data_IF_252323741205
#
_entry.id   IF_252323741205
#
_cell.length_a   1.000
_cell.length_b   1.000
_cell.length_c   1.000
_cell.angle_alpha   90.00
_cell.angle_beta   90.00
_cell.angle_gamma   90.00
#
_symmetry.space_group_name_H-M   'P 1'
#
loop_
_entity.id
_entity.type
_entity.pdbx_description
1 polymer ?
#
# COMPACT_ATOMS: atom_id res chain seq x y z
N UNK A 1 30.88 21.08 -57.56
CA UNK A 1 30.70 20.13 -56.69
C UNK A 1 29.76 20.62 -54.94
N UNK A 2 28.44 20.86 -55.22
CA UNK A 2 28.31 19.40 -55.27
C UNK A 2 29.21 17.73 -54.84
N UNK A 3 28.13 16.95 -53.68
CA UNK A 3 26.57 16.90 -53.50
C UNK A 3 26.68 16.49 -52.11
N UNK A 4 25.60 17.03 -51.06
CA UNK A 4 24.28 16.26 -51.27
C UNK A 4 24.14 14.80 -50.66
N UNK A 5 23.36 14.66 -49.41
CA UNK A 5 22.52 13.24 -48.73
C UNK A 5 23.52 12.07 -48.17
N UNK A 6 22.80 11.62 -47.06
CA UNK A 6 21.87 11.63 -46.01
C UNK A 6 22.01 10.42 -45.07
N UNK A 7 21.26 10.11 -44.14
CA UNK A 7 21.10 8.99 -43.49
C UNK A 7 21.41 8.98 -42.32
N UNK A 8 20.31 7.85 -41.23
CA UNK A 8 20.30 8.34 -39.88
C UNK A 8 21.09 6.18 -39.33
N UNK A 9 21.23 6.76 -38.16
CA UNK A 9 21.43 5.27 -37.58
C UNK A 9 22.02 5.84 -36.01
N UNK A 10 20.89 5.55 -35.31
CA UNK A 10 22.07 4.91 -33.80
C UNK A 10 21.74 3.12 -33.67
N UNK A 11 22.92 2.73 -33.45
CA UNK A 11 22.76 1.23 -32.89
C UNK A 11 24.24 0.64 -33.40
N UNK A 12 24.91 0.56 -32.46
CA UNK A 12 26.33 -0.54 -32.39
C UNK A 12 27.29 -0.75 -30.93
N UNK A 13 26.27 -1.11 -29.11
CA UNK A 13 26.29 -1.29 -28.30
C UNK A 13 26.46 -2.49 -27.89
N UNK A 14 26.60 -3.61 -28.88
CA UNK A 14 26.97 -5.05 -28.00
C UNK A 14 27.56 -5.79 -28.77
N UNK A 15 28.95 -5.23 -29.04
CA UNK A 15 30.12 -5.38 -29.40
C UNK A 15 31.10 -5.34 -28.08
N UNK A 16 31.47 -5.33 -27.17
CA UNK A 16 32.68 -6.20 -26.28
C UNK A 16 32.69 -7.54 -24.94
N UNK A 17 31.95 -8.18 -25.35
CA UNK A 17 32.52 -9.19 -23.78
C UNK A 17 33.36 -9.97 -23.99
N UNK A 18 33.77 -10.30 -22.48
CA UNK A 18 35.39 -11.42 -22.24
C UNK A 18 36.32 -11.24 -22.73
N UNK A 19 37.12 -11.60 -21.39
CA UNK A 19 38.45 -11.49 -21.27
C UNK A 19 38.86 -10.41 -20.23
N UNK A 20 39.42 -10.19 -19.22
CA UNK A 20 41.15 -11.49 -18.64
C UNK A 20 40.70 -11.48 -17.33
N UNK A 21 41.15 -12.21 -16.79
CA UNK A 21 41.41 -12.63 -15.10
C UNK A 21 42.83 -12.07 -14.60
N UNK A 22 42.70 -11.60 -13.48
CA UNK A 22 43.77 -11.95 -12.40
C UNK A 22 45.05 -10.74 -12.84
N UNK A 23 45.39 -10.01 -11.26
CA UNK A 23 46.54 -10.09 -10.60
C UNK A 23 45.35 -9.20 -9.58
N UNK A 24 46.40 -9.78 -7.99
CA UNK A 24 46.25 -8.89 -6.56
C UNK A 24 47.48 -9.07 -6.50
N UNK A 25 47.90 -7.92 -5.87
CA UNK A 25 48.94 -6.94 -5.00
C UNK A 25 48.75 -5.84 -4.41
N UNK A 26 49.24 -5.84 -2.95
CA UNK A 26 48.94 -4.35 -1.89
C UNK A 26 49.77 -3.59 -2.43
N UNK A 27 49.42 -2.42 -2.27
CA UNK A 27 49.92 -0.89 -1.65
C UNK A 27 49.32 -0.65 -0.92
N UNK A 28 49.59 0.07 0.27
CA UNK A 28 49.33 0.96 1.18
C UNK A 28 50.37 1.67 1.36
N UNK A 29 50.15 3.36 1.75
CA UNK A 29 50.49 4.37 1.80
C UNK A 29 49.72 5.53 2.20
N UNK A 30 49.92 6.16 3.65
CA UNK A 30 49.32 7.17 3.71
C UNK A 30 49.85 8.46 3.03
N UNK A 31 48.92 9.33 3.37
CA UNK A 31 49.60 11.39 3.16
C UNK A 31 48.23 11.89 3.62
N UNK A 32 48.95 13.02 4.36
CA UNK A 32 48.03 13.66 5.18
C UNK A 32 47.85 15.47 5.15
N UNK A 33 47.03 16.14 4.90
CA UNK A 33 46.82 17.67 6.21
C UNK A 33 47.42 18.43 4.62
N UNK A 34 46.84 19.79 5.54
CA UNK A 34 47.01 21.29 5.33
C UNK A 34 47.27 21.56 3.59
N UNK A 35 46.72 22.96 3.27
CA UNK A 35 45.88 24.04 4.36
C UNK A 35 45.81 25.00 3.96
N UNK A 36 44.94 26.12 4.32
CA UNK A 36 44.51 27.47 3.97
C UNK A 36 44.58 28.26 2.98
N UNK A 37 43.33 29.22 2.46
CA UNK A 37 43.53 30.34 2.35
C UNK A 37 42.06 30.82 2.04
N UNK A 38 40.80 31.78 2.09
CA UNK A 38 41.87 33.26 3.21
C UNK A 38 41.36 34.21 2.17
N UNK A 39 40.11 35.02 2.23
CA UNK A 39 39.90 36.44 2.01
C UNK A 39 38.87 36.65 3.02
N UNK A 40 38.73 38.06 4.08
CA UNK A 40 39.20 39.43 3.92
C UNK A 40 38.42 40.06 2.79
N UNK A 41 37.66 41.12 2.54
CA UNK A 41 37.32 42.26 3.82
C UNK A 41 36.49 42.88 3.94
N UNK A 42 35.35 43.58 4.96
CA UNK A 42 35.10 44.95 4.98
C UNK A 42 34.50 45.62 6.13
N UNK A 43 34.72 46.66 7.13
CA UNK A 43 33.64 47.60 8.16
C UNK A 43 34.42 48.51 8.01
N UNK A 44 33.58 49.43 8.21
CA UNK A 44 33.86 50.33 9.88
C UNK A 44 32.13 51.04 10.09
N UNK A 45 32.12 51.26 11.23
CA UNK A 45 31.05 52.62 11.95
C UNK A 45 29.96 51.91 12.61
N UNK A 46 30.37 52.52 14.45
CA UNK A 46 30.18 53.70 15.13
C UNK A 46 29.18 54.41 15.05
N UNK A 47 29.11 55.12 15.98
CA UNK A 47 29.32 55.29 17.78
C UNK A 47 27.99 55.16 18.77
N UNK A 48 28.50 55.39 20.08
CA UNK A 48 28.43 55.09 21.33
C UNK A 48 26.81 55.86 21.50
N UNK A 49 25.90 55.11 22.45
CA UNK A 49 25.95 55.60 23.80
C UNK A 49 24.63 56.02 24.38
N UNK A 50 24.06 55.89 25.83
CA UNK A 50 23.24 56.37 26.65
C UNK A 50 23.06 55.59 27.74
N UNK A 51 22.77 55.97 29.05
CA UNK A 51 22.56 55.53 30.61
C UNK A 51 21.14 56.10 30.86
N UNK A 52 20.69 55.75 32.24
CA UNK A 52 19.69 56.70 32.68
C UNK A 52 18.13 55.94 32.65
N UNK A 53 17.03 56.36 33.83
CA UNK A 53 17.46 55.48 34.97
C UNK A 53 15.60 55.34 35.44
N UNK A 54 15.67 54.52 36.25
CA UNK A 54 13.82 54.81 37.48
C UNK A 54 12.79 54.89 37.66
N UNK A 55 12.31 54.13 38.64
CA UNK A 55 10.80 54.71 39.13
C UNK A 55 9.57 54.32 38.08
N UNK A 56 8.97 53.22 38.66
CA UNK A 56 7.96 53.31 40.00
C UNK A 56 6.33 54.01 39.67
N UNK A 57 4.98 53.68 40.02
CA UNK A 57 4.51 53.72 41.38
C UNK A 57 3.65 52.40 41.02
N UNK A 58 3.16 51.68 42.21
CA UNK A 58 1.85 51.01 43.16
C UNK A 58 0.94 51.44 42.65
N UNK A 59 -0.36 50.13 42.86
CA UNK A 59 -1.82 50.31 43.29
C UNK A 59 -2.57 48.62 42.94
N UNK A 60 -2.84 47.92 43.82
CA UNK A 60 -4.00 48.35 44.87
C UNK A 60 -5.27 48.60 44.67
N UNK A 61 -6.21 47.73 45.02
CA UNK A 61 -6.41 46.60 46.31
C UNK A 61 -7.97 46.30 46.06
N UNK A 62 -8.28 45.30 46.94
CA UNK A 62 -9.35 44.36 47.31
C UNK A 62 -10.94 44.15 46.52
N UNK A 63 -12.08 43.35 46.90
CA UNK A 63 -12.23 41.93 47.88
C UNK A 63 -13.53 41.31 47.97
N UNK A 64 -13.88 40.52 48.04
CA UNK A 64 -15.05 39.80 48.62
C UNK A 64 -15.78 39.43 47.30
N UNK A 65 -16.38 38.26 47.03
CA UNK A 65 -17.08 37.09 48.11
C UNK A 65 -18.88 37.03 47.88
N UNK A 66 -18.80 35.85 47.49
CA UNK A 66 -20.28 35.33 48.13
C UNK A 66 -21.31 34.05 47.27
N UNK A 67 -21.66 33.11 47.94
CA UNK A 67 -22.39 31.95 47.58
C UNK A 67 -23.86 32.80 47.27
N UNK A 68 -24.95 31.47 46.66
CA UNK A 68 -25.53 30.76 47.42
C UNK A 68 -26.64 30.28 46.63
N UNK A 69 -26.85 28.87 47.18
CA UNK A 69 -28.02 27.86 47.04
C UNK A 69 -28.51 26.98 46.01
N UNK A 70 -29.25 26.32 46.46
CA UNK A 70 -30.16 25.36 44.80
C UNK A 70 -31.90 25.69 45.16
N UNK A 71 -32.35 24.92 44.23
CA UNK A 71 -34.22 25.16 43.86
C UNK A 71 -34.28 23.75 43.29
N UNK A 72 -34.99 22.74 43.45
CA UNK A 72 -35.86 21.90 42.72
C UNK A 72 -37.25 21.68 42.70
N UNK A 73 -37.93 20.69 41.79
CA UNK A 73 -39.02 19.81 41.98
C UNK A 73 -40.22 20.61 41.17
N UNK A 74 -40.66 19.34 40.19
CA UNK A 74 -41.75 18.78 39.75
C UNK A 74 -43.17 19.68 39.76
N UNK A 75 -43.85 18.81 38.45
CA UNK A 75 -44.87 17.91 38.58
C UNK A 75 -46.31 18.78 38.03
N UNK A 76 -46.98 18.19 37.22
CA UNK A 76 -48.59 17.88 37.37
C UNK A 76 -49.32 18.65 35.76
N UNK A 77 -50.27 18.05 35.56
CA UNK A 77 -51.05 18.29 34.25
C UNK A 77 -50.92 18.58 32.82
N UNK A 78 -51.46 17.91 31.72
CA UNK A 78 -52.73 17.20 31.27
C UNK A 78 -53.74 18.28 30.47
N UNK A 79 -54.01 17.74 29.36
CA UNK A 79 -55.03 17.56 28.69
C UNK A 79 -54.80 16.73 27.43
N UNK A 80 -55.95 16.08 27.04
CA UNK A 80 -56.31 14.87 26.26
C UNK A 80 -56.79 15.58 24.68
N UNK A 81 -56.53 15.07 23.75
CA UNK A 81 -57.78 13.92 23.09
C UNK A 81 -57.47 13.21 21.61
N UNK A 82 -58.08 11.98 21.48
CA UNK A 82 -58.19 11.23 20.15
C UNK A 82 -57.27 11.55 19.27
N UNK A 83 -57.12 10.00 18.67
CA UNK A 83 -58.37 8.90 18.33
C UNK A 83 -57.71 7.35 18.03
N UNK A 84 -58.38 6.71 18.13
CA UNK A 84 -58.63 5.22 18.43
C UNK A 84 -58.25 4.48 17.86
N UNK A 85 -57.78 3.15 18.10
CA UNK A 85 -57.50 1.93 16.93
C UNK A 85 -58.42 0.75 17.06
N UNK A 86 -58.24 -0.10 16.38
CA UNK A 86 -58.77 -1.59 16.72
C UNK A 86 -57.97 -2.60 15.75
N UNK A 87 -58.44 -3.92 15.50
CA UNK A 87 -58.09 -4.54 16.67
C UNK A 87 -57.88 -6.28 15.97
N UNK A 88 -57.64 -7.37 16.76
CA UNK A 88 -57.79 -8.70 16.78
C UNK A 88 -56.94 -9.59 15.63
N UNK A 89 -56.20 -10.46 15.97
CA UNK A 89 -56.60 -11.71 17.10
C UNK A 89 -55.22 -12.98 16.46
N UNK A 90 -54.77 -13.56 17.35
CA UNK A 90 -54.77 -14.76 18.13
C UNK A 90 -54.50 -16.04 16.97
N UNK A 91 -53.93 -16.84 16.85
CA UNK A 91 -52.57 -17.74 17.43
C UNK A 91 -51.60 -18.57 17.01
N UNK A 92 -50.72 -19.45 17.26
CA UNK A 92 -49.77 -20.63 17.27
C UNK A 92 -49.81 -22.04 16.59
N UNK A 93 -49.66 -22.46 16.00
CA UNK A 93 -49.12 -23.70 15.65
C UNK A 93 -49.86 -24.92 15.04
N UNK A 94 -48.50 -25.98 14.45
CA UNK A 94 -49.23 -27.41 14.37
C UNK A 94 -49.38 -28.28 13.05
N UNK A 95 -48.42 -28.54 12.49
CA UNK A 95 -48.57 -29.56 11.53
C UNK A 95 -49.44 -30.56 10.86
N UNK A 96 -48.88 -31.59 10.10
CA UNK A 96 -49.45 -32.74 9.51
C UNK A 96 -50.47 -33.20 8.78
N UNK A 97 -50.00 -34.64 7.80
CA UNK A 97 -50.96 -35.52 7.51
C UNK A 97 -51.77 -34.96 5.96
N UNK A 98 -51.50 -35.55 4.97
CA UNK A 98 -51.30 -36.42 4.09
C UNK A 98 -53.34 -36.52 3.18
N UNK A 99 -53.16 -36.85 2.14
CA UNK A 99 -53.55 -37.87 1.03
C UNK A 99 -53.55 -37.29 -0.52
N UNK A 100 -52.87 -37.75 -1.37
CA UNK A 100 -53.40 -39.05 -2.07
C UNK A 100 -53.96 -39.05 -3.60
N UNK A 101 -53.49 -38.84 -4.69
CA UNK A 101 -53.82 -38.99 -5.72
C UNK A 101 -54.09 -38.39 -6.67
N UNK A 102 -55.03 -38.07 -8.32
CA UNK A 102 -54.16 -38.71 -9.29
C UNK A 102 -54.18 -37.57 -10.76
N UNK A 103 -54.30 -38.02 -11.86
CA UNK A 103 -53.89 -38.92 -12.60
C UNK A 103 -52.45 -38.53 -13.94
N UNK A 104 -52.93 -39.54 -15.05
CA UNK A 104 -51.87 -39.21 -15.82
C UNK A 104 -53.30 -38.92 -17.64
N UNK A 105 -52.65 -38.70 -18.77
CA UNK A 105 -53.28 -38.85 -19.74
C UNK A 105 -51.68 -37.86 -20.76
N UNK A 106 -50.85 -38.08 -21.16
CA UNK A 106 -50.84 -39.13 -22.69
C UNK A 106 -51.09 -38.19 -23.45
N UNK A 107 -50.14 -38.52 -24.85
CA UNK A 107 -49.63 -37.98 -26.47
C UNK A 107 -50.71 -39.12 -27.33
N UNK A 108 -50.86 -37.75 -28.57
CA UNK A 108 -51.31 -38.27 -29.97
C UNK A 108 -50.51 -37.74 -31.25
N UNK A 109 -50.33 -38.01 -32.15
CA UNK A 109 -49.62 -38.18 -33.28
C UNK A 109 -50.58 -38.14 -34.38
N UNK A 110 -49.78 -38.43 -36.04
CA UNK A 110 -49.93 -38.58 -37.04
C UNK A 110 -51.24 -37.82 -37.98
N UNK A 111 -50.41 -36.84 -39.02
CA UNK A 111 -50.43 -37.18 -40.12
C UNK A 111 -50.99 -37.24 -41.57
N UNK A 112 -50.80 -36.90 -42.28
CA UNK A 112 -51.62 -36.84 -44.21
C UNK A 112 -52.72 -36.09 -44.35
N UNK A 113 -53.47 -35.37 -45.39
CA UNK A 113 -52.37 -35.58 -46.61
C UNK A 113 -53.37 -34.56 -47.58
N UNK A 114 -52.67 -33.70 -48.59
CA UNK A 114 -53.31 -33.12 -50.17
C UNK A 114 -52.92 -32.04 -49.81
N UNK A 115 -52.75 -30.92 -51.28
CA UNK A 115 -53.18 -29.46 -51.00
C UNK A 115 -52.44 -29.07 -52.13
N UNK A 116 -52.73 -29.01 -53.09
CA UNK A 116 -51.60 -29.04 -54.69
C UNK A 116 -51.82 -26.98 -54.82
N UNK A 117 -50.56 -26.83 -55.07
CA UNK A 117 -50.02 -25.54 -55.75
C UNK A 117 -49.10 -25.78 -56.37
N UNK A 118 -49.01 -25.30 -57.74
CA UNK A 118 -47.60 -25.83 -59.00
C UNK A 118 -47.71 -24.32 -59.76
N UNK A 119 -46.80 -23.55 -59.70
CA UNK A 119 -46.19 -22.43 -60.16
C UNK A 119 -44.76 -22.41 -60.29
N UNK A 120 -43.98 -22.98 -61.01
CA UNK A 120 -42.88 -22.42 -62.26
C UNK A 120 -42.40 -21.35 -61.72
N UNK A 121 -41.21 -20.94 -61.50
CA UNK A 121 -40.31 -19.83 -60.65
C UNK A 121 -38.71 -20.17 -60.61
N UNK A 122 -38.21 -20.90 -61.61
CA UNK A 122 -36.94 -20.90 -62.23
C UNK A 122 -36.28 -21.67 -61.25
N UNK A 123 -35.98 -23.03 -61.78
CA UNK A 123 -34.17 -23.49 -61.44
C UNK A 123 -33.47 -22.76 -61.54
N UNK A 124 -32.81 -21.64 -60.61
CA UNK A 124 -31.54 -20.83 -60.42
C UNK A 124 -31.08 -22.22 -59.53
N UNK A 125 -30.14 -22.83 -59.62
CA UNK A 125 -29.09 -23.65 -58.80
C UNK A 125 -28.63 -22.31 -58.67
N UNK A 126 -28.59 -21.77 -57.53
CA UNK A 126 -28.06 -20.70 -56.68
C UNK A 126 -25.98 -21.60 -56.92
N UNK A 127 -25.37 -21.02 -57.45
CA UNK A 127 -23.96 -21.88 -57.08
C UNK A 127 -23.68 -21.45 -55.95
N UNK A 128 -24.00 -22.42 -55.48
CA UNK A 128 -22.73 -22.89 -54.22
C UNK A 128 -21.46 -22.68 -55.28
N UNK A 129 -20.98 -22.25 -54.68
CA UNK A 129 -19.19 -22.63 -55.01
C UNK A 129 -18.83 -23.31 -54.20
N UNK A 130 -18.77 -24.57 -54.45
CA UNK A 130 -18.31 -25.80 -54.22
C UNK A 130 -16.90 -25.65 -54.69
N UNK A 131 -16.60 -24.65 -54.31
CA UNK A 131 -14.97 -25.15 -54.15
C UNK A 131 -14.42 -26.28 -53.57
N UNK A 132 -14.67 -27.58 -54.18
CA UNK A 132 -13.59 -28.84 -53.89
C UNK A 132 -12.16 -28.52 -54.37
N UNK A 133 -11.30 -27.69 -53.70
CA UNK A 133 -10.54 -26.69 -53.21
C UNK A 133 -10.18 -27.66 -51.68
N UNK A 134 -8.84 -27.59 -51.60
CA UNK A 134 -8.82 -28.35 -49.90
C UNK A 134 -8.49 -27.16 -49.12
N UNK A 135 -9.12 -26.15 -49.19
CA UNK A 135 -8.77 -24.98 -48.69
C UNK A 135 -10.17 -25.02 -47.15
N UNK A 136 -9.36 -24.05 -46.19
CA UNK A 136 -10.15 -24.12 -45.07
C UNK A 136 -11.62 -23.26 -44.88
N UNK A 137 -12.40 -23.57 -44.01
CA UNK A 137 -13.59 -22.60 -43.66
C UNK A 137 -13.31 -21.75 -42.57
N UNK A 138 -12.92 -20.77 -42.31
CA UNK A 138 -12.29 -19.77 -41.64
C UNK A 138 -13.60 -19.24 -40.89
N UNK A 139 -14.42 -20.09 -39.42
CA UNK A 139 -15.52 -19.65 -38.93
C UNK A 139 -16.29 -20.55 -38.79
N UNK A 140 -15.87 -22.22 -39.01
CA UNK A 140 -15.96 -23.25 -38.47
C UNK A 140 -15.49 -23.77 -37.30
N UNK A 141 -14.47 -23.56 -36.84
CA UNK A 141 -14.16 -23.76 -35.49
C UNK A 141 -12.88 -24.95 -35.62
N UNK A 142 -12.38 -25.20 -36.98
CA UNK A 142 -11.70 -26.03 -37.26
C UNK A 142 -10.19 -25.51 -37.67
N UNK A 143 -8.99 -25.58 -36.88
CA UNK A 143 -7.91 -25.17 -37.97
C UNK A 143 -7.35 -25.92 -38.67
N UNK A 144 -7.23 -25.53 -39.82
CA UNK A 144 -6.97 -26.17 -41.10
C UNK A 144 -5.86 -25.93 -42.08
N UNK A 145 -5.23 -26.39 -42.96
CA UNK A 145 -3.19 -26.13 -43.17
C UNK A 145 -3.32 -24.90 -43.85
N UNK A 146 -4.05 -23.60 -43.78
CA UNK A 146 -3.80 -22.51 -44.68
C UNK A 146 -4.14 -21.18 -43.40
N UNK A 147 -4.47 -21.97 -42.23
CA UNK A 147 -5.02 -20.66 -40.88
C UNK A 147 -4.02 -20.54 -39.97
N UNK A 148 -4.07 -19.55 -39.34
CA UNK A 148 -2.93 -19.49 -37.58
C UNK A 148 -3.84 -20.05 -36.61
N UNK A 149 -5.24 -19.51 -36.90
CA UNK A 149 -5.98 -19.72 -35.52
C UNK A 149 -8.17 -19.66 -36.36
N UNK A 150 -8.43 -20.64 -35.74
CA UNK A 150 -9.72 -20.65 -35.85
C UNK A 150 -10.67 -20.73 -34.66
N UNK A 151 -11.63 -20.20 -33.77
CA UNK A 151 -11.95 -20.25 -32.76
C UNK A 151 -13.49 -20.73 -32.93
N UNK A 152 -14.01 -20.66 -34.16
CA UNK A 152 -15.52 -20.49 -34.53
C UNK A 152 -16.41 -19.04 -34.65
N UNK A 153 -16.15 -18.16 -34.09
CA UNK A 153 -16.57 -16.79 -33.91
C UNK A 153 -15.74 -15.72 -34.46
N UNK A 154 -14.19 -15.68 -34.76
CA UNK A 154 -13.55 -15.08 -35.59
C UNK A 154 -13.43 -13.47 -35.29
N UNK A 155 -14.34 -13.44 -34.35
CA UNK A 155 -14.68 -11.38 -34.64
C UNK A 155 -13.27 -10.40 -34.27
N UNK A 156 -11.95 -11.04 -33.58
CA UNK A 156 -11.23 -10.14 -33.90
C UNK A 156 -11.31 -9.91 -31.88
N UNK A 157 -12.09 -10.76 -30.95
CA UNK A 157 -12.09 -10.56 -29.77
C UNK A 157 -10.56 -11.84 -29.08
N UNK A 158 -10.70 -10.49 -27.62
CA UNK A 158 -9.32 -10.57 -26.99
C UNK A 158 -9.25 -12.32 -26.85
N UNK A 159 -7.92 -12.58 -26.78
CA UNK A 159 -7.70 -14.27 -26.93
C UNK A 159 -7.93 -15.07 -27.66
N UNK A 160 -8.90 -14.45 -28.64
CA UNK A 160 -9.32 -15.44 -29.69
C UNK A 160 -8.61 -15.14 -31.25
N UNK A 161 -9.51 -15.28 -32.21
CA UNK A 161 -8.81 -14.87 -33.73
C UNK A 161 -9.52 -13.74 -34.69
N UNK A 162 -8.34 -13.45 -35.32
CA UNK A 162 -9.42 -12.18 -35.93
C UNK A 162 -10.06 -12.93 -37.65
N UNK A 163 -10.72 -11.85 -37.60
CA UNK A 163 -11.64 -12.49 -38.74
C UNK A 163 -11.86 -12.82 -40.15
N UNK A 164 -10.23 -13.42 -40.61
CA UNK A 164 -9.60 -13.66 -41.82
C UNK A 164 -8.60 -15.27 -41.27
N UNK A 165 -8.71 -15.08 -40.36
CA UNK A 165 -8.12 -16.84 -39.76
C UNK A 165 -6.33 -16.48 -39.81
N UNK A 166 -5.97 -15.76 -40.88
CA UNK A 166 -4.48 -15.58 -40.73
C UNK A 166 -3.77 -14.75 -39.85
N UNK A 167 -4.06 -14.63 -38.67
CA UNK A 167 -4.12 -13.69 -37.48
C UNK A 167 -4.49 -14.25 -36.08
N UNK A 168 -4.08 -14.65 -35.11
CA UNK A 168 -4.31 -14.26 -33.50
C UNK A 168 -5.27 -12.88 -33.23
N UNK A 169 -6.32 -12.87 -32.44
CA UNK A 169 -6.32 -11.50 -32.60
C UNK A 169 -5.58 -10.79 -30.94
N UNK A 170 -5.36 -9.66 -30.37
CA UNK A 170 -4.44 -9.31 -29.23
C UNK A 170 -4.52 -10.00 -28.04
N UNK A 171 -3.75 -10.76 -27.77
CA UNK A 171 -3.44 -11.53 -26.42
C UNK A 171 -2.36 -11.80 -25.56
N UNK A 172 -2.64 -11.61 -24.18
CA UNK A 172 -1.77 -11.63 -23.30
C UNK A 172 -0.24 -12.74 -23.84
N UNK A 173 0.29 -12.38 -23.77
CA UNK A 173 1.91 -12.84 -24.38
C UNK A 173 2.00 -12.84 -25.61
N UNK A 174 1.48 -12.12 -26.11
CA UNK A 174 1.89 -11.10 -27.81
C UNK A 174 3.28 -9.87 -27.96
N UNK A 175 3.47 -9.43 -26.14
CA UNK A 175 4.56 -8.73 -25.64
C UNK A 175 4.03 -7.22 -26.64
N UNK A 176 2.67 -7.12 -27.04
CA UNK A 176 2.24 -5.37 -26.74
C UNK A 176 0.81 -4.97 -26.08
N UNK A 177 1.09 -4.68 -24.87
CA UNK A 177 -0.15 -3.89 -23.89
C UNK A 177 -1.29 -3.67 -24.76
N UNK A 178 -2.37 -4.49 -24.55
CA UNK A 178 -3.56 -4.51 -25.33
C UNK A 178 -5.17 -4.72 -24.66
N UNK A 179 -5.97 -4.81 -24.99
CA UNK A 179 -7.29 -5.13 -24.33
C UNK A 179 -7.52 -5.04 -23.04
N UNK A 180 -7.40 -5.61 -21.99
CA UNK A 180 -7.84 -5.39 -20.71
C UNK A 180 -6.37 -5.47 -20.04
N UNK A 181 -5.38 -6.06 -20.43
CA UNK A 181 -4.21 -5.91 -20.01
C UNK A 181 -3.18 -4.69 -19.12
N UNK A 182 -2.92 -5.19 -18.08
CA UNK A 182 -2.17 -3.74 -17.32
C UNK A 182 -0.52 -3.43 -17.79
N UNK A 183 -0.02 -5.26 -18.27
CA UNK A 183 1.44 -6.02 -18.62
C UNK A 183 1.44 -6.36 -19.46
N UNK A 184 2.16 -6.74 -20.64
CA UNK A 184 2.97 -7.82 -21.40
C UNK A 184 3.87 -7.85 -21.50
N UNK A 185 5.06 -8.66 -20.61
CA UNK A 185 6.28 -9.30 -20.86
C UNK A 185 6.77 -10.48 -21.50
N UNK A 186 5.73 -11.19 -22.51
CA UNK A 186 5.86 -12.30 -22.74
C UNK A 186 6.40 -13.57 -22.02
N UNK A 187 6.48 -13.39 -21.12
CA UNK A 187 6.94 -14.85 -20.22
C UNK A 187 6.05 -15.34 -19.22
N UNK A 188 6.77 -15.98 -18.06
CA UNK A 188 6.08 -16.88 -16.84
C UNK A 188 6.79 -15.92 -15.95
N UNK A 189 7.61 -15.58 -15.07
CA UNK A 189 8.28 -14.85 -14.24
C UNK A 189 7.46 -14.18 -13.29
N UNK A 190 7.00 -14.55 -12.49
CA UNK A 190 5.65 -13.65 -11.19
C UNK A 190 6.65 -12.65 -10.48
N UNK A 191 7.66 -12.98 -10.81
CA UNK A 191 8.99 -12.08 -10.07
C UNK A 191 8.70 -10.19 -10.78
N UNK A 192 8.73 -10.31 -12.06
CA UNK A 192 9.46 -9.34 -12.91
C UNK A 192 8.24 -8.06 -12.46
N UNK A 193 6.84 -8.27 -12.32
CA UNK A 193 5.67 -7.69 -12.38
C UNK A 193 4.82 -7.90 -12.94
N UNK A 194 4.70 -8.86 -14.22
CA UNK A 194 3.60 -9.05 -14.57
C UNK A 194 3.52 -10.74 -14.23
N UNK A 195 2.27 -11.27 -14.02
CA UNK A 195 1.43 -12.29 -13.73
C UNK A 195 1.34 -12.43 -15.54
N UNK A 196 1.21 -14.28 -15.56
CA UNK A 196 0.76 -14.67 -16.98
C UNK A 196 -0.76 -14.57 -17.19
N UNK A 197 -1.27 -13.82 -16.71
CA UNK A 197 -2.89 -13.51 -16.79
C UNK A 197 -2.63 -11.85 -17.59
N UNK A 198 -1.74 -11.21 -17.41
CA UNK A 198 -1.41 -10.00 -17.92
C UNK A 198 -2.08 -8.67 -16.93
N UNK A 199 -2.13 -8.91 -15.68
CA UNK A 199 -1.82 -7.79 -14.61
C UNK A 199 -0.64 -7.72 -13.91
N UNK A 200 -0.69 -6.62 -13.13
CA UNK A 200 0.43 -6.29 -12.55
C UNK A 200 -0.32 -6.97 -10.19
N UNK A 201 0.34 -7.46 -10.43
CA UNK A 201 -0.16 -7.53 -8.47
C UNK A 201 0.18 -6.36 -7.96
N UNK A 202 -0.68 -5.83 -7.23
CA UNK A 202 -0.79 -5.52 -6.03
C UNK A 202 -0.09 -5.63 -4.49
N UNK A 203 -0.08 -6.86 -4.59
CA UNK A 203 0.24 -7.58 -2.84
C UNK A 203 1.10 -8.60 -3.46
N UNK A 204 1.98 -9.23 -2.59
CA UNK A 204 2.44 -10.47 -2.56
C UNK A 204 1.04 -11.56 -2.01
N UNK A 205 0.36 -11.21 -1.67
CA UNK A 205 -0.86 -12.42 -1.59
C UNK A 205 -1.55 -12.84 -3.00
N UNK A 206 -1.83 -11.62 -3.70
CA UNK A 206 -2.22 -11.60 -4.91
C UNK A 206 -1.36 -12.80 -5.77
N UNK A 207 0.07 -12.65 -5.75
CA UNK A 207 0.89 -13.40 -6.20
C UNK A 207 1.23 -15.21 -5.65
N UNK A 208 0.70 -15.49 -4.48
CA UNK A 208 0.66 -16.40 -3.87
C UNK A 208 -0.82 -16.94 -4.23
N UNK A 209 -2.10 -16.36 -4.43
CA UNK A 209 -3.24 -16.75 -4.76
C UNK A 209 -2.86 -17.28 -5.99
N UNK A 210 -2.31 -16.55 -7.30
CA UNK A 210 -2.17 -17.14 -8.27
C UNK A 210 -0.98 -18.22 -8.42
N UNK A 211 0.05 -18.37 -8.02
CA UNK A 211 0.64 -19.71 -7.64
C UNK A 211 0.50 -19.84 -6.49
N UNK A 212 0.06 -20.71 -5.68
CA UNK A 212 0.66 -21.51 -4.64
C UNK A 212 2.12 -22.38 -4.92
N UNK A 213 2.79 -22.22 -5.14
CA UNK A 213 4.47 -22.82 -5.38
C UNK A 213 5.36 -21.56 -5.04
N UNK A 214 4.36 -20.26 -5.09
CA UNK A 214 5.60 -19.27 -4.88
C UNK A 214 6.63 -19.79 -3.72
N UNK A 215 7.57 -18.69 -3.76
CA UNK A 215 8.28 -19.11 -2.40
C UNK A 215 9.10 -17.58 -2.11
N UNK A 216 9.63 -17.02 -0.56
CA UNK A 216 10.07 -15.94 -0.59
C UNK A 216 11.40 -15.76 -0.95
N UNK A 217 11.19 -14.39 -1.23
CA UNK A 217 11.85 -13.36 -2.32
C UNK A 217 11.64 -12.10 -2.41
N UNK A 218 12.39 -11.60 -3.61
CA UNK A 218 11.51 -9.98 -4.22
C UNK A 218 11.19 -10.16 -5.32
N UNK A 219 10.17 -9.74 -5.09
CA UNK A 219 8.65 -9.69 -6.17
C UNK A 219 8.68 -7.95 -6.38
N UNK A 220 8.41 -7.46 -8.17
CA UNK A 220 8.25 -6.63 -8.22
C UNK A 220 5.95 -6.16 -8.03
N UNK A 221 5.95 -5.55 -7.55
CA UNK A 221 4.36 -5.28 -7.08
C UNK A 221 3.90 -3.62 -7.19
N UNK A 222 2.73 -3.22 -7.50
CA UNK A 222 1.93 -2.37 -7.40
C UNK A 222 0.89 -1.80 -6.75
N UNK A 223 1.70 -1.63 -5.43
CA UNK A 223 -0.32 -0.95 -4.58
C UNK A 223 -0.78 0.11 -4.98
N UNK A 224 -0.06 0.91 -5.80
CA UNK A 224 -0.44 2.40 -6.82
C UNK A 224 -1.12 2.23 -8.02
N UNK A 225 -0.85 1.10 -8.43
CA UNK A 225 -1.86 0.70 -9.93
C UNK A 225 -0.53 0.42 -10.81
N UNK A 226 -0.17 0.04 -11.87
CA UNK A 226 0.35 -0.90 -12.85
C UNK A 226 1.49 0.16 -13.25
N UNK A 227 1.00 1.31 -13.17
CA UNK A 227 2.01 2.43 -13.45
C UNK A 227 3.03 2.83 -12.36
N UNK A 228 3.00 1.99 -10.87
CA UNK A 228 3.91 2.56 -9.72
C UNK A 228 4.44 1.30 -9.12
N UNK A 229 4.92 0.53 -10.34
CA UNK A 229 5.63 -0.74 -9.37
C UNK A 229 6.82 -0.64 -8.71
N UNK A 230 7.20 -1.29 -7.75
CA UNK A 230 8.32 -1.08 -6.65
C UNK A 230 8.50 -3.00 -6.27
N UNK A 231 10.13 -3.04 -6.14
CA UNK A 231 10.74 -4.24 -5.93
C UNK A 231 10.52 -4.63 -3.62
N UNK A 232 9.23 -5.41 -3.88
CA UNK A 232 8.89 -5.96 -2.27
C UNK A 232 9.66 -7.29 -2.00
N UNK A 233 9.63 -7.09 -0.92
CA UNK A 233 10.31 -8.61 -0.38
C UNK A 233 9.16 -9.23 0.22
N UNK A 234 8.85 -10.05 -0.70
CA UNK A 234 7.74 -11.21 0.08
C UNK A 234 8.01 -12.52 0.71
N UNK A 235 7.63 -12.02 1.64
CA UNK A 235 7.42 -14.03 3.01
C UNK A 235 6.29 -14.59 2.39
N UNK A 236 6.24 -15.83 1.74
CA UNK A 236 5.23 -16.50 1.19
C UNK A 236 5.19 -17.80 1.69
N UNK A 237 5.76 -17.91 3.66
CA UNK A 237 6.14 -19.33 3.93
C UNK A 237 5.69 -18.92 5.80
N UNK A 238 6.02 -17.20 5.91
CA UNK A 238 5.17 -17.08 7.74
C UNK A 238 4.20 -16.93 7.68
N UNK A 239 3.39 -17.49 8.93
CA UNK A 239 2.22 -17.92 8.83
C UNK A 239 0.94 -18.29 7.60
N UNK A 240 1.73 -18.41 6.58
CA UNK A 240 0.78 -19.01 5.16
C UNK A 240 1.29 -18.02 4.14
N UNK A 241 1.93 -17.35 4.39
CA UNK A 241 2.88 -16.22 3.62
C UNK A 241 1.81 -15.32 2.93
N UNK A 242 2.16 -14.45 1.52
CA UNK A 242 1.68 -13.04 0.81
C UNK A 242 1.72 -11.98 1.96
N UNK A 243 2.71 -12.31 2.72
CA UNK A 243 3.20 -11.00 3.27
C UNK A 243 3.86 -9.83 1.98
N UNK A 244 3.47 -8.31 2.34
CA UNK A 244 4.18 -7.51 1.52
C UNK A 244 5.16 -6.69 2.31
N UNK A 245 6.70 -6.88 1.85
CA UNK A 245 7.40 -6.29 2.29
C UNK A 245 7.91 -4.99 1.86
N UNK A 246 8.48 -3.63 2.76
CA UNK A 246 8.71 -2.49 2.31
C UNK A 246 9.23 -1.87 3.29
N UNK A 247 10.47 -0.94 2.82
CA UNK A 247 11.23 -0.79 3.51
C UNK A 247 11.85 1.06 3.58
N UNK A 248 11.61 2.01 4.46
CA UNK A 248 11.79 3.69 4.57
C UNK A 248 11.89 4.05 2.75
N UNK A 249 12.68 3.64 2.37
CA UNK A 249 13.25 3.99 0.96
C UNK A 249 11.74 4.13 0.15
N UNK A 250 10.78 2.91 0.42
CA UNK A 250 9.61 3.12 -0.24
C UNK A 250 8.87 4.20 -0.31
N UNK A 251 8.80 4.65 1.14
CA UNK A 251 8.18 6.00 1.22
C UNK A 251 8.42 7.44 0.70
N UNK A 252 9.47 7.73 0.66
CA UNK A 252 10.50 8.50 -0.34
C UNK A 252 11.03 8.62 -1.78
N UNK A 253 11.26 7.76 -2.76
CA UNK A 253 11.37 7.05 -3.63
C UNK A 253 10.08 7.51 -4.81
N UNK A 254 8.40 7.49 -3.96
CA UNK A 254 6.92 7.61 -4.48
C UNK A 254 6.21 6.09 -4.55
N UNK A 255 7.16 5.44 -4.19
CA UNK A 255 6.57 3.62 -4.73
C UNK A 255 5.57 3.36 -3.52
N UNK A 256 5.21 4.42 -2.06
CA UNK A 256 4.34 4.31 -1.15
C UNK A 256 4.11 5.95 -0.90
N UNK A 257 2.88 6.34 -0.93
CA UNK A 257 3.20 7.63 -0.27
C UNK A 257 2.87 7.74 1.15
N UNK A 258 3.56 8.88 1.91
CA UNK A 258 3.60 8.52 3.55
C UNK A 258 3.35 10.58 3.66
N UNK A 259 3.27 10.83 5.19
CA UNK A 259 2.87 12.11 5.82
C UNK A 259 3.55 11.96 7.35
N UNK A 260 4.72 12.57 7.17
CA UNK A 260 5.10 13.56 8.75
C UNK A 260 4.47 14.07 9.46
N UNK A 261 3.55 14.02 10.48
CA UNK A 261 2.84 14.69 11.13
C UNK A 261 2.92 15.13 12.57
N UNK A 262 3.60 16.34 12.92
CA UNK A 262 3.83 16.88 14.31
C UNK A 262 2.51 16.82 14.75
N UNK A 263 1.99 16.03 16.11
CA UNK A 263 1.28 16.49 17.48
C UNK A 263 1.57 17.43 18.28
N UNK A 264 2.70 17.11 18.60
CA UNK A 264 3.64 18.01 19.97
C UNK A 264 5.08 18.52 18.81
N UNK A 265 4.77 19.52 18.61
CA UNK A 265 6.66 19.66 17.64
C UNK A 265 7.80 19.47 17.91
N UNK A 266 9.11 18.65 18.05
CA UNK A 266 10.06 18.70 17.75
C UNK A 266 10.96 20.14 17.88
N UNK A 267 11.85 20.91 18.65
CA UNK A 267 12.58 21.90 18.67
C UNK A 267 14.22 21.54 17.79
N UNK A 268 14.23 19.95 17.02
CA UNK A 268 15.08 19.84 16.34
C UNK A 268 14.11 18.39 14.97
N UNK A 269 13.48 18.56 13.96
CA UNK A 269 12.75 17.85 13.18
C UNK A 269 13.68 17.29 12.01
N UNK A 270 13.24 16.52 11.54
CA UNK A 270 13.73 15.92 9.88
C UNK A 270 13.55 15.04 9.54
N UNK A 271 13.88 14.95 7.82
CA UNK A 271 14.24 13.57 7.17
C UNK A 271 15.48 13.68 6.45
N UNK A 272 16.01 12.49 6.89
CA UNK A 272 17.43 12.41 6.25
C UNK A 272 18.03 11.82 4.96
N UNK A 273 18.68 11.61 4.25
CA UNK A 273 19.73 11.37 3.17
C UNK A 273 18.96 9.83 2.80
N UNK A 274 18.84 9.15 3.84
CA UNK A 274 18.62 7.91 3.22
C UNK A 274 17.14 7.46 4.06
N UNK A 275 15.86 9.03 3.43
CA UNK A 275 14.46 8.98 4.19
C UNK A 275 14.08 8.38 5.46
N UNK A 276 14.45 8.48 6.30
CA UNK A 276 14.23 8.40 7.87
C UNK A 276 14.30 9.57 8.20
N UNK A 277 12.55 10.01 8.82
CA UNK A 277 12.15 10.90 9.83
C UNK A 277 13.21 11.00 11.00
N UNK A 278 13.52 11.56 11.98
CA UNK A 278 13.98 11.89 13.30
C UNK A 278 13.25 12.92 13.48
N UNK A 279 13.29 13.03 15.16
CA UNK A 279 13.37 14.28 15.95
C UNK A 279 14.27 14.49 16.99
N UNK A 280 14.91 15.46 17.77
CA UNK A 280 15.43 15.50 18.85
C UNK A 280 15.09 16.57 19.63
N UNK A 281 14.42 16.64 20.72
CA UNK A 281 14.02 17.75 21.70
C UNK A 281 15.52 18.44 22.19
N UNK A 282 15.07 19.76 22.70
CA UNK A 282 16.37 20.53 22.96
C UNK A 282 15.87 21.35 24.40
N UNK A 283 15.02 20.35 25.13
CA UNK A 283 13.81 20.97 26.34
C UNK A 283 12.64 20.76 25.25
N UNK A 284 11.89 20.06 25.77
CA UNK A 284 10.58 19.83 25.41
C UNK A 284 9.74 18.36 25.39
N UNK A 285 8.60 18.55 24.90
CA UNK A 285 8.35 17.22 25.20
C UNK A 285 7.43 16.94 23.40
N UNK A 286 7.58 16.11 22.67
CA UNK A 286 6.82 16.16 21.64
C UNK A 286 6.77 14.86 21.16
N UNK A 287 5.46 14.54 20.08
CA UNK A 287 4.98 13.75 19.43
C UNK A 287 4.48 13.45 18.44
N UNK A 288 5.09 12.63 17.50
CA UNK A 288 5.32 12.35 15.75
C UNK A 288 4.25 11.61 15.69
N UNK A 289 3.64 11.43 14.68
CA UNK A 289 3.05 10.13 13.78
C UNK A 289 3.73 10.60 12.06
N UNK A 290 4.60 9.33 12.00
CA UNK A 290 4.34 9.12 10.45
C UNK A 290 3.30 8.09 9.33
N UNK A 291 2.55 8.64 8.86
CA UNK A 291 1.57 7.29 8.43
C UNK A 291 2.08 7.29 6.73
N UNK A 292 1.95 6.24 6.49
CA UNK A 292 2.48 5.16 5.37
C UNK A 292 1.05 4.62 4.57
N UNK A 293 0.11 4.76 2.96
CA UNK A 293 -0.07 4.93 2.56
C UNK A 293 -0.50 3.66 1.96
N UNK A 294 -0.70 2.35 2.27
CA UNK A 294 -1.13 0.87 1.83
C UNK A 294 -2.21 0.66 1.19
N UNK A 295 -2.94 0.99 -0.38
CA UNK A 295 -3.66 1.33 -0.88
C UNK A 295 -4.98 -0.09 -1.08
N UNK A 296 -4.04 -1.33 -1.49
CA UNK A 296 -4.71 -2.52 -1.15
C UNK A 296 -5.66 -2.79 0.05
N UNK A 297 -5.00 -2.06 1.22
CA UNK A 297 -5.37 -2.39 2.54
C UNK A 297 -4.82 -3.63 3.38
N UNK A 298 -5.00 -3.58 4.79
CA UNK A 298 -4.23 -5.12 5.43
C UNK A 298 -5.04 -4.90 6.61
N UNK A 299 -4.85 -6.51 7.20
CA UNK A 299 -5.66 -6.26 7.96
C UNK A 299 -4.56 -6.60 9.19
N UNK A 300 -3.61 -7.11 9.19
CA UNK A 300 -2.25 -7.49 10.05
C UNK A 300 -0.65 -6.90 9.77
N UNK A 301 0.41 -7.03 10.35
CA UNK A 301 1.59 -6.66 10.12
C UNK A 301 2.73 -7.08 11.17
N UNK A 302 3.59 -7.38 9.94
CA UNK A 302 4.81 -7.92 11.73
C UNK A 302 6.28 -6.94 10.88
N UNK A 303 7.36 -7.13 11.82
CA UNK A 303 8.66 -6.32 11.73
C UNK A 303 10.24 -7.18 11.76
N UNK A 304 10.22 -7.54 10.07
CA UNK A 304 11.00 -8.26 10.29
C UNK A 304 12.96 -7.83 9.94
N UNK A 305 13.71 -7.95 10.81
CA UNK A 305 14.52 -7.39 11.87
C UNK A 305 14.95 -5.56 11.77
N UNK A 306 13.62 -5.08 12.13
CA UNK A 306 13.20 -3.82 12.17
C UNK A 306 13.85 -3.16 13.41
N UNK A 307 14.96 -1.94 13.48
CA UNK A 307 15.14 -1.72 14.28
C UNK A 307 15.11 -0.23 14.20
N UNK A 308 15.61 0.32 15.79
CA UNK A 308 15.15 2.00 15.74
C UNK A 308 16.36 2.25 16.53
N UNK A 309 16.35 3.57 16.37
CA UNK A 309 17.93 4.28 16.44
C UNK A 309 17.68 5.41 17.81
N UNK A 310 18.37 5.58 18.87
CA UNK A 310 18.24 6.74 19.46
C UNK A 310 19.35 7.97 18.77
N UNK A 311 18.77 9.33 18.94
CA UNK A 311 18.76 10.52 18.48
C UNK A 311 19.14 11.78 19.80
N UNK A 312 20.10 11.39 21.08
CA UNK A 312 19.84 12.10 22.30
C UNK A 312 21.00 13.31 21.96
N UNK A 313 21.68 14.28 22.61
CA UNK A 313 22.89 14.49 22.65
C UNK A 313 23.49 14.55 24.19
N UNK A 314 24.73 13.63 23.71
CA UNK A 314 25.17 13.43 25.22
C UNK A 314 26.04 14.89 26.36
N UNK A 315 25.41 14.72 27.54
CA UNK A 315 25.01 13.92 28.18
C UNK A 315 23.75 12.93 28.34
N UNK A 316 23.08 13.24 27.69
CA UNK A 316 21.18 13.04 27.62
C UNK A 316 21.08 11.65 26.77
N UNK A 317 19.82 11.23 27.13
CA UNK A 317 19.66 9.31 26.61
C UNK A 317 18.68 9.41 26.03
N UNK A 318 17.95 8.92 24.59
CA UNK A 318 16.64 8.27 24.52
C UNK A 318 16.04 7.35 25.06
N UNK A 319 15.35 7.05 25.42
CA UNK A 319 14.82 6.11 27.03
C UNK A 319 13.65 5.43 26.73
N UNK A 320 13.51 4.36 26.27
CA UNK A 320 12.01 3.74 26.42
C UNK A 320 12.09 2.28 27.39
N UNK A 321 11.21 2.62 28.41
CA UNK A 321 10.75 1.74 29.59
C UNK A 321 9.29 1.15 29.63
N UNK A 322 9.05 0.33 29.43
CA UNK A 322 8.07 -0.53 29.98
C UNK A 322 7.32 -0.41 31.31
N UNK A 323 7.97 -0.18 31.83
CA UNK A 323 7.90 0.05 33.40
C UNK A 323 6.93 1.65 33.78
N UNK A 324 7.54 2.56 32.92
CA UNK A 324 6.94 3.75 33.18
C UNK A 324 6.29 4.53 32.22
N UNK A 325 6.25 3.84 31.11
CA UNK A 325 5.57 4.45 29.92
C UNK A 325 5.30 3.40 28.70
N UNK A 326 3.83 3.57 28.31
CA UNK A 326 3.61 2.62 27.19
C UNK A 326 2.25 3.68 26.08
N UNK A 327 3.14 3.65 25.06
CA UNK A 327 1.92 4.46 24.40
C UNK A 327 0.48 4.09 23.87
N UNK A 328 -0.50 4.76 24.09
CA UNK A 328 -2.37 3.77 24.36
C UNK A 328 -2.61 5.12 23.43
N UNK A 329 -2.37 5.92 22.71
CA UNK A 329 -2.95 6.68 21.97
C UNK A 329 -1.84 7.48 20.60
N UNK A 330 -2.34 7.81 19.70
CA UNK A 330 -1.74 8.46 18.63
C UNK A 330 -1.61 10.23 19.29
N UNK A 331 -2.24 10.58 20.19
CA UNK A 331 -2.28 12.13 20.59
C UNK A 331 -1.01 12.26 21.53
N UNK A 332 -0.05 11.53 22.23
CA UNK A 332 0.98 11.29 23.30
C UNK A 332 1.32 9.99 23.03
N UNK A 333 3.35 10.27 22.90
CA UNK A 333 4.05 9.28 22.97
C UNK A 333 4.92 9.49 23.99
N UNK A 334 4.61 10.10 24.92
CA UNK A 334 5.38 10.41 26.20
C UNK A 334 4.90 10.25 27.25
N UNK A 335 3.36 10.32 27.70
CA UNK A 335 2.52 10.19 29.24
C UNK A 335 2.99 11.37 30.01
N UNK A 336 3.52 12.42 29.64
CA UNK A 336 4.20 12.93 30.16
C UNK A 336 5.60 13.22 31.23
N UNK A 337 5.55 12.00 31.04
CA UNK A 337 6.66 11.03 31.58
C UNK A 337 8.11 11.99 30.96
N UNK A 338 9.38 10.97 31.65
CA UNK A 338 10.62 11.69 31.43
C UNK A 338 11.79 9.97 30.29
N UNK A 339 10.63 9.38 29.48
CA UNK A 339 10.75 8.23 28.72
C UNK A 339 9.58 8.32 27.73
N UNK A 340 9.97 7.48 26.35
CA UNK A 340 9.22 7.82 25.17
C UNK A 340 8.62 6.42 24.81
N UNK A 341 8.23 6.31 23.47
CA UNK A 341 8.29 4.75 22.58
C UNK A 341 8.04 5.08 21.68
N UNK A 342 8.25 4.03 20.91
CA UNK A 342 8.33 3.96 19.22
C UNK A 342 7.20 3.14 18.95
N UNK A 343 5.84 2.96 18.40
CA UNK A 343 5.02 2.36 18.48
C UNK A 343 3.86 2.49 16.50
N UNK A 344 3.24 0.88 16.44
CA UNK A 344 3.15 0.74 15.19
C UNK A 344 1.44 0.12 15.22
N UNK A 345 0.97 0.32 14.01
CA UNK A 345 -0.76 0.22 14.21
C UNK A 345 -1.27 0.80 12.92
N UNK A 346 -2.79 1.06 13.06
CA UNK A 346 -3.60 1.18 12.13
C UNK A 346 -3.87 3.10 12.79
N UNK A 347 -3.72 3.98 11.25
CA UNK A 347 -4.03 5.32 11.39
C UNK A 347 -5.33 5.59 12.00
N UNK A 348 -6.27 4.66 11.17
CA UNK A 348 -7.88 4.39 11.37
C UNK A 348 -8.46 4.70 13.28
N UNK A 349 -7.60 3.85 13.57
CA UNK A 349 -7.37 2.91 15.53
C UNK A 349 -7.26 4.31 16.34
N UNK A 350 -7.79 4.67 17.58
CA UNK A 350 -7.04 5.07 18.58
C UNK A 350 -5.83 5.09 19.10
N UNK A 351 -5.16 4.45 18.55
CA UNK A 351 -3.87 4.15 19.41
C UNK A 351 -3.26 3.18 18.90
N UNK A 352 -1.79 2.52 18.98
CA UNK A 352 -0.87 1.77 18.78
C UNK A 352 -1.71 0.18 18.57
N UNK A 353 -0.73 -0.74 18.19
CA UNK A 353 -1.44 -2.33 18.10
C UNK A 353 -0.41 -2.66 18.87
N UNK A 354 0.68 -2.17 18.78
CA UNK A 354 1.97 -2.32 19.45
C UNK A 354 3.29 -1.58 19.95
N UNK A 355 3.96 -1.39 20.21
CA UNK A 355 5.04 -0.88 20.72
C UNK A 355 6.38 -1.45 20.99
N UNK A 356 7.50 -0.61 21.41
CA UNK A 356 8.69 -1.01 22.22
C UNK A 356 8.48 -1.63 23.51
N UNK A 357 8.14 -0.18 23.93
CA UNK A 357 7.56 -0.42 25.45
C UNK A 357 6.32 -1.41 25.70
N UNK A 358 5.51 -1.30 24.87
CA UNK A 358 4.17 -2.32 24.85
C UNK A 358 5.08 -4.08 24.67
N UNK A 359 5.72 -4.45 24.05
CA UNK A 359 6.83 -6.00 23.79
C UNK A 359 7.89 -5.69 25.21
N UNK A 360 7.97 -4.95 25.92
CA UNK A 360 8.69 -4.74 27.26
C UNK A 360 10.59 -4.33 26.95
N UNK A 361 10.90 -3.51 26.22
CA UNK A 361 12.00 -3.13 25.91
C UNK A 361 12.36 -1.66 26.90
N UNK A 362 13.47 -1.87 27.23
CA UNK A 362 13.85 -1.35 28.44
C UNK A 362 15.46 -1.01 28.05
N UNK A 363 15.64 0.50 27.72
CA UNK A 363 16.84 0.54 27.20
C UNK A 363 17.30 2.24 27.25
N UNK A 364 18.44 2.83 27.47
CA UNK A 364 18.25 3.93 27.85
C UNK A 364 20.03 4.61 27.23
N UNK A 365 20.24 5.20 25.86
CA UNK A 365 21.39 5.76 25.73
C UNK A 365 21.46 6.81 24.47
N UNK A 366 22.45 6.91 23.89
CA UNK A 366 22.65 8.60 23.19
C UNK A 366 22.47 7.92 21.58
N UNK A 367 23.16 7.26 20.89
CA UNK A 367 23.17 7.10 19.36
C UNK A 367 23.13 5.31 19.32
N UNK A 368 22.34 4.62 20.03
CA UNK A 368 22.53 3.03 19.99
C UNK A 368 20.95 2.84 18.88
N UNK A 369 21.37 1.37 18.30
CA UNK A 369 20.22 1.04 17.41
C UNK A 369 20.13 -0.48 17.97
N UNK A 370 18.65 -0.15 18.10
CA UNK A 370 17.92 -1.68 19.01
C UNK A 370 16.62 -2.18 17.99
N UNK A 371 16.62 -3.69 18.47
CA UNK A 371 15.89 -4.12 17.75
C UNK A 371 14.53 -4.55 17.93
N UNK A 372 13.64 -4.44 17.47
CA UNK A 372 12.08 -5.12 17.91
C UNK A 372 12.31 -6.46 18.44
N UNK A 373 11.27 -6.29 19.68
CA UNK A 373 11.55 -7.46 20.76
C UNK A 373 11.23 -8.79 20.05
N UNK A 374 9.95 -9.43 19.04
CA UNK A 374 9.18 -9.93 18.95
C UNK A 374 9.21 -10.59 17.44
N UNK A 375 10.16 -9.78 16.95
CA UNK A 375 10.77 -10.34 15.44
C UNK A 375 9.39 -10.33 14.20
N UNK A 376 9.45 -11.37 13.91
CA UNK A 376 8.45 -12.02 12.48
C UNK A 376 7.23 -12.25 13.20
N UNK A 377 6.69 -12.13 14.45
CA UNK A 377 5.34 -12.45 14.90
C UNK A 377 4.29 -11.43 14.78
N UNK A 378 2.86 -11.72 13.86
CA UNK A 378 2.24 -11.09 13.72
C UNK A 378 1.34 -10.36 14.25
N UNK A 379 0.77 -8.86 14.27
CA UNK A 379 0.36 -8.37 15.21
C UNK A 379 -1.28 -8.14 14.27
N UNK A 380 -2.45 -8.93 14.75
CA UNK A 380 -3.59 -8.03 14.02
C UNK A 380 -4.45 -6.64 14.76
N UNK A 381 -4.95 -6.14 13.55
CA UNK A 381 -5.23 -5.06 13.35
C UNK A 381 -7.00 -5.89 13.85
N UNK A 382 -8.05 -4.38 14.38
CA UNK A 382 -9.38 -4.86 15.08
C UNK A 382 -10.27 -4.56 13.29
N UNK A 383 -9.68 -4.07 12.50
CA UNK A 383 -10.30 -4.25 11.14
C UNK A 383 -9.26 -3.74 10.01
N UNK A 384 -9.68 -3.96 8.72
CA UNK A 384 -8.65 -4.01 7.72
C UNK A 384 -8.86 -2.25 7.70
N UNK A 385 -7.53 -1.87 7.01
CA UNK A 385 -6.99 -0.30 7.50
C UNK A 385 -5.86 -0.22 5.71
N UNK A 386 -5.95 0.93 5.10
CA UNK A 386 -5.04 1.33 4.43
C UNK A 386 -4.25 2.68 4.66
N UNK A 387 -3.78 2.40 5.60
CA UNK A 387 -2.78 3.62 6.26
C UNK A 387 -2.35 2.68 7.74
N UNK A 388 -0.77 2.42 7.37
CA UNK A 388 0.04 2.13 8.74
C UNK A 388 0.56 3.49 8.87
N UNK A 389 0.84 3.52 10.74
CA UNK A 389 0.92 4.64 11.51
C UNK A 389 2.23 4.32 11.99
N UNK A 390 3.01 4.78 11.84
CA UNK A 390 4.40 4.59 12.87
C UNK A 390 4.46 6.01 13.83
N UNK A 391 4.12 5.79 14.94
CA UNK A 391 4.16 6.45 16.07
C UNK A 391 5.30 6.99 17.32
N UNK A 392 6.27 7.68 17.61
CA UNK A 392 6.85 8.60 18.65
C UNK A 392 7.06 9.45 19.37
N UNK A 393 7.63 9.90 20.52
CA UNK A 393 8.10 11.06 21.10
C UNK A 393 9.10 10.73 22.03
N UNK A 394 9.23 11.71 22.68
CA UNK A 394 10.35 11.96 24.39
C UNK A 394 9.76 12.80 24.73
N UNK A 395 10.02 12.67 26.13
CA UNK A 395 9.06 13.79 27.12
C UNK A 395 10.49 14.57 28.14
N UNK A 396 10.37 15.63 28.56
CA UNK A 396 11.05 16.48 29.50
C UNK A 396 11.93 17.63 29.21
N UNK A 397 13.18 17.64 30.06
CA UNK A 397 14.06 18.94 30.00
C UNK A 397 15.64 18.52 29.57
N UNK A 398 15.48 17.52 28.66
CA UNK A 398 17.12 16.84 28.19
C UNK A 398 17.08 16.81 26.65
N UNK A 399 18.03 16.38 26.16
CA UNK A 399 18.26 16.53 24.55
C UNK A 399 18.11 15.46 23.83
N UNK A 400 16.91 15.13 23.89
CA UNK A 400 16.42 13.41 23.51
C UNK A 400 15.35 13.34 21.82
N UNK A 401 15.46 11.86 21.65
CA UNK A 401 14.53 11.53 20.33
C UNK A 401 14.87 10.58 19.47
N UNK A 402 14.73 10.37 18.16
CA UNK A 402 14.67 8.86 17.58
C UNK A 402 14.59 9.50 16.36
N UNK A 403 15.52 8.38 15.40
CA UNK A 403 15.27 7.68 14.31
C UNK A 403 14.02 6.37 14.29
N UNK A 404 12.86 6.44 14.33
CA UNK A 404 11.97 5.35 14.67
C UNK A 404 11.76 4.17 13.82
N UNK A 405 12.43 4.52 12.21
CA UNK A 405 12.84 3.21 11.57
C UNK A 405 14.14 3.84 11.24
N UNK A 406 15.31 3.17 11.45
CA UNK A 406 16.93 3.15 11.46
C UNK A 406 17.14 1.80 10.46
N UNK A 407 16.41 0.63 10.45
CA UNK A 407 16.86 -0.27 9.32
C UNK A 407 15.87 -1.25 9.82
N UNK A 408 15.61 -2.48 8.70
CA UNK A 408 14.47 -3.92 8.53
C UNK A 408 13.35 -3.50 8.01
N UNK A 409 12.21 -4.27 7.93
CA UNK A 409 11.47 -4.29 6.81
C UNK A 409 10.01 -4.24 7.54
N UNK A 410 9.06 -3.12 7.07
CA UNK A 410 7.98 -3.54 7.64
C UNK A 410 6.59 -4.39 6.44
N UNK A 411 6.50 -5.87 7.05
CA UNK A 411 5.26 -6.39 6.17
C UNK A 411 4.14 -6.22 6.49
N UNK A 412 2.91 -6.07 5.63
CA UNK A 412 1.35 -6.01 5.75
C UNK A 412 0.42 -7.36 5.12
N UNK A 413 -0.07 -7.50 5.33
CA UNK A 413 -1.39 -8.59 4.24
C UNK A 413 -2.50 -8.32 5.26
#
# INVERSE_FOLDING_TARGET
MLDIALGDSLDDWKSMQTRTRLLSLNILVLASVAALAACSDDAPGDTSGGEDDATDTVGDADTESTDDEVGTSSDSTDTTDSTDATDTTDTTDATDTTDTTDTTDTTDTTDTTDGTDTTDGTDTVATETDTTDGGGLCGDGILDDNEVCDDGVNDGSYGGCNSDCQSLAAFCGDAEINGPEECDDANDDLADGCLSNCLVPQTCLEILDFDAAATDGLYMVGPKGPENVFMADCDMTTDGGGWTGFGHGNTCNGDLDSALTAVEAAPEEGVDAECRPFTTDTNGAHTYTWDIEFPPGFDEFYLGDYVTKARALAPDTSEINAGVFVQSSWDDAHGNTARGDVSFGSADEPGPATSYAAEGANFECVECEEAFPTGDTPFQLQATSTTLRIGWGEGGSQDEGWFPWWSGVIFVR
#
